data_IF_520801094778
#
_entry.id   IF_520801094778
#
_cell.length_a   1.000
_cell.length_b   1.000
_cell.length_c   1.000
_cell.angle_alpha   90.00
_cell.angle_beta   90.00
_cell.angle_gamma   90.00
#
_symmetry.space_group_name_H-M   'P 1'
#
loop_
_entity.id
_entity.type
_entity.pdbx_description
1 polymer ?
#
# COMPACT_ATOMS: atom_id res chain seq x y z
N UNK A 1 -3.40 4.39 5.76
CA UNK A 1 -1.80 4.33 6.49
C UNK A 1 -0.48 4.65 5.52
N UNK A 2 -0.04 3.96 4.53
CA UNK A 2 1.02 4.14 3.88
C UNK A 2 1.21 5.49 2.80
N UNK A 3 -0.03 5.97 2.27
CA UNK A 3 -0.02 6.81 1.12
C UNK A 3 0.19 8.00 2.65
N UNK A 4 -0.58 7.84 3.73
CA UNK A 4 0.19 9.35 4.36
C UNK A 4 1.30 9.46 5.06
N UNK A 5 1.86 8.33 5.20
CA UNK A 5 3.74 7.91 5.54
C UNK A 5 4.45 8.81 4.44
N UNK A 6 4.07 8.55 3.22
CA UNK A 6 4.57 8.89 2.13
C UNK A 6 4.56 10.23 1.75
N UNK A 7 3.37 10.82 1.74
CA UNK A 7 3.40 12.02 2.19
C UNK A 7 4.09 13.24 3.12
N UNK A 8 3.66 12.94 4.72
CA UNK A 8 4.16 13.52 5.50
C UNK A 8 6.14 13.54 5.25
N UNK A 9 6.65 12.45 5.53
CA UNK A 9 7.86 12.03 5.60
C UNK A 9 8.45 12.21 4.22
N UNK A 10 7.67 12.23 3.01
CA UNK A 10 8.51 12.60 1.68
C UNK A 10 9.19 11.71 1.27
N UNK A 11 8.47 10.13 1.39
CA UNK A 11 9.31 8.97 1.19
C UNK A 11 8.40 8.36 0.52
N UNK A 12 9.45 7.26 -0.05
CA UNK A 12 8.48 5.54 -1.12
C UNK A 12 9.22 4.73 -0.77
N UNK A 13 8.21 4.24 -0.19
CA UNK A 13 8.41 2.68 0.42
C UNK A 13 8.49 1.94 -0.81
N UNK A 14 9.31 1.15 -1.11
CA UNK A 14 9.72 -0.33 -1.67
C UNK A 14 9.40 -1.63 -1.56
N UNK A 15 9.58 -1.62 -0.28
CA UNK A 15 9.60 -3.22 0.24
C UNK A 15 8.53 -2.92 1.75
N UNK A 16 7.45 -3.85 1.84
CA UNK A 16 7.15 -4.46 2.72
C UNK A 16 7.75 -5.54 3.48
N UNK A 17 7.65 -5.34 5.15
CA UNK A 17 7.72 -7.05 5.31
C UNK A 17 6.38 -7.34 6.54
N UNK A 18 5.51 -8.06 6.67
CA UNK A 18 4.77 -8.05 7.62
C UNK A 18 5.07 -8.97 9.16
N UNK A 19 5.28 -8.38 10.07
CA UNK A 19 5.63 -9.12 11.01
C UNK A 19 4.37 -9.56 11.53
N UNK A 20 3.63 -9.33 11.71
CA UNK A 20 1.95 -9.82 12.04
C UNK A 20 0.73 -9.53 10.68
N UNK A 21 0.10 -10.47 10.30
CA UNK A 21 -1.14 -10.49 9.38
C UNK A 21 -1.94 -11.34 10.19
N UNK A 22 -3.13 -10.59 10.89
CA UNK A 22 -4.26 -11.60 11.03
C UNK A 22 -5.47 -10.87 10.38
N UNK A 23 -6.59 -11.60 11.12
CA UNK A 23 -7.83 -10.81 10.39
C UNK A 23 -8.08 -9.77 11.36
N UNK A 24 -7.71 -9.14 12.92
CA UNK A 24 -7.70 -7.78 13.12
C UNK A 24 -6.54 -7.15 13.77
N UNK A 25 -5.83 -7.10 12.94
CA UNK A 25 -4.21 -6.92 13.94
C UNK A 25 -3.00 -6.88 11.93
N UNK A 26 -2.80 -5.90 11.58
CA UNK A 26 -1.46 -5.75 10.70
C UNK A 26 -0.82 -5.51 11.10
N UNK A 27 0.57 -5.68 11.39
CA UNK A 27 2.11 -4.91 11.87
C UNK A 27 3.28 -5.78 11.04
N UNK A 28 3.86 -4.44 10.62
CA UNK A 28 4.70 -4.62 9.05
C UNK A 28 5.84 -3.57 9.28
N UNK A 29 7.25 -3.67 8.50
CA UNK A 29 8.17 -2.92 8.56
C UNK A 29 7.83 -2.16 6.81
N UNK A 30 8.31 -0.81 6.51
CA UNK A 30 8.13 -0.06 5.64
C UNK A 30 9.73 -0.06 5.43
N UNK A 31 10.43 -0.43 4.27
CA UNK A 31 11.61 0.01 3.90
C UNK A 31 11.89 0.97 2.45
N UNK A 32 12.04 1.85 2.36
CA UNK A 32 12.34 2.96 1.75
C UNK A 32 13.02 3.96 1.33
N UNK A 33 13.35 5.08 0.55
CA UNK A 33 14.00 6.28 0.47
C UNK A 33 13.21 7.36 0.57
N UNK A 34 13.89 8.33 0.91
CA UNK A 34 13.17 9.93 0.54
C UNK A 34 13.24 10.35 -0.37
N UNK A 35 12.21 10.92 -0.93
CA UNK A 35 11.66 11.41 -2.55
C UNK A 35 11.97 12.67 -2.31
N UNK A 36 13.18 13.43 -3.46
CA UNK A 36 13.25 14.57 -4.06
C UNK A 36 12.73 15.54 -4.79
N UNK A 37 12.15 14.75 -5.62
CA UNK A 37 10.94 14.85 -6.51
C UNK A 37 9.70 14.22 -6.94
N UNK A 38 8.80 14.99 -6.72
CA UNK A 38 7.09 14.03 -7.05
C UNK A 38 7.10 14.08 -8.40
N UNK A 39 6.50 13.12 -9.31
CA UNK A 39 6.23 12.99 -10.34
C UNK A 39 4.84 13.22 -10.74
N UNK A 40 3.75 12.14 -10.55
CA UNK A 40 2.72 11.74 -10.46
C UNK A 40 2.43 11.78 -8.55
N UNK A 41 1.20 12.53 -8.16
CA UNK A 41 0.91 12.12 -6.99
C UNK A 41 -0.44 11.33 -6.85
N UNK A 42 -0.41 10.46 -5.72
CA UNK A 42 -1.77 9.65 -5.44
C UNK A 42 -2.33 10.80 -4.78
N UNK A 43 -3.82 11.27 -5.08
CA UNK A 43 -4.88 11.78 -4.33
C UNK A 43 -5.77 11.18 -3.04
N UNK A 44 -5.81 10.09 -3.19
CA UNK A 44 -6.88 9.13 -2.52
C UNK A 44 -6.50 7.49 -2.66
N UNK A 45 -6.66 6.93 -1.92
CA UNK A 45 -7.24 5.04 -2.10
C UNK A 45 -8.47 5.01 -1.75
N UNK A 46 -9.34 4.46 -2.70
CA UNK A 46 -10.56 4.24 -2.49
C UNK A 46 -11.13 3.05 -2.20
N UNK A 47 -12.57 3.13 -2.06
CA UNK A 47 -12.86 1.54 -1.91
C UNK A 47 -13.56 0.98 -3.39
N UNK A 48 -13.22 1.96 -4.32
CA UNK A 48 -13.98 2.36 -5.56
C UNK A 48 -13.24 0.86 -6.49
N UNK A 49 -13.99 -0.12 -7.23
CA UNK A 49 -13.22 -1.28 -7.30
C UNK A 49 -12.41 -1.80 -6.92
N UNK A 50 -12.76 -1.94 -5.21
CA UNK A 50 -12.27 -2.63 -4.93
C UNK A 50 -12.49 -4.34 -4.85
N UNK A 51 -11.20 -5.18 -5.09
CA UNK A 51 -11.31 -6.15 -5.52
C UNK A 51 -10.68 -7.26 -4.89
N UNK A 52 -10.59 -8.24 -4.24
CA UNK A 52 -10.06 -9.21 -3.23
C UNK A 52 -10.50 -10.19 -2.92
N UNK A 53 -9.72 -11.35 -3.92
CA UNK A 53 -10.19 -12.56 -4.27
C UNK A 53 -8.63 -13.62 -3.98
N UNK A 54 -9.16 -14.93 -3.91
CA UNK A 54 -8.07 -15.82 -3.26
C UNK A 54 -8.33 -16.52 -4.75
N UNK A 55 -7.48 -16.99 -5.93
CA UNK A 55 -7.74 -17.50 -6.75
C UNK A 55 -7.87 -19.30 -6.63
N UNK A 56 -7.85 -20.12 -7.67
CA UNK A 56 -7.93 -21.37 -7.27
C UNK A 56 -6.69 -21.88 -6.53
N UNK A 57 -5.79 -21.75 -6.71
CA UNK A 57 -4.46 -22.04 -6.67
C UNK A 57 -3.71 -21.25 -5.14
N UNK A 58 -4.65 -21.07 -4.69
CA UNK A 58 -5.18 -20.39 -3.51
C UNK A 58 -3.90 -19.06 -2.98
N UNK A 59 -3.11 -18.71 -4.48
CA UNK A 59 -2.68 -17.16 -4.17
C UNK A 59 -3.85 -16.22 -4.49
N UNK A 60 -3.48 -14.94 -3.09
CA UNK A 60 -4.67 -13.70 -2.70
C UNK A 60 -3.86 -12.34 -3.82
N UNK A 61 -4.77 -12.31 -4.35
CA UNK A 61 -4.80 -11.32 -5.36
C UNK A 61 -5.35 -9.95 -5.44
N UNK A 62 -5.54 -9.01 -5.22
CA UNK A 62 -6.21 -7.65 -4.62
C UNK A 62 -5.95 -6.35 -6.13
N UNK A 63 -7.27 -6.05 -6.58
CA UNK A 63 -7.08 -4.76 -6.81
C UNK A 63 -7.79 -3.75 -6.52
N UNK A 64 -6.95 -2.65 -6.54
CA UNK A 64 -7.06 -1.39 -6.02
C UNK A 64 -7.72 0.20 -6.71
N UNK A 65 -8.43 0.82 -6.99
CA UNK A 65 -8.47 1.87 -7.90
C UNK A 65 -7.94 3.31 -7.06
N UNK A 66 -6.82 3.47 -7.46
CA UNK A 66 -5.90 5.23 -6.88
C UNK A 66 -6.37 6.48 -7.89
N UNK A 67 -7.17 7.46 -7.18
CA UNK A 67 -7.64 8.81 -7.77
C UNK A 67 -6.07 9.59 -8.00
N UNK A 68 -5.68 10.11 -9.10
CA UNK A 68 -4.65 10.55 -9.45
C UNK A 68 -4.59 12.35 -9.41
#
# INVERSE_FOLDING_TARGET
>A
EVLYLSEVNREVYQKIQFKKFTDKEIEGILSGKKLKRRGVIIKGVTYHDLDIKQRKDKIWEVTILFDI
#
